data_IF_445310863226
#
_entry.id   IF_445310863226
#
_cell.length_a   1.000
_cell.length_b   1.000
_cell.length_c   1.000
_cell.angle_alpha   90.00
_cell.angle_beta   90.00
_cell.angle_gamma   90.00
#
_symmetry.space_group_name_H-M   'P 1'
#
loop_
_entity.id
_entity.type
_entity.pdbx_description
1 polymer ?
#
# COMPACT_ATOMS: atom_id res chain seq x y z
N UNK A 1 6.66 -40.10 18.12
CA UNK A 1 7.32 -39.73 16.94
C UNK A 1 7.02 -38.20 16.61
N UNK A 2 7.74 -36.81 16.72
CA UNK A 2 7.46 -35.76 16.62
C UNK A 2 7.42 -35.82 15.53
N UNK A 3 7.33 -35.99 14.06
CA UNK A 3 7.81 -35.50 13.12
C UNK A 3 6.28 -35.09 12.61
N UNK A 4 6.98 -33.70 11.63
CA UNK A 4 5.27 -33.26 10.01
C UNK A 4 5.38 -34.05 9.68
N UNK A 5 4.28 -34.76 9.12
CA UNK A 5 3.82 -35.65 8.08
C UNK A 5 4.46 -34.77 6.90
N UNK A 6 4.68 -35.21 5.88
CA UNK A 6 5.06 -34.66 4.51
C UNK A 6 3.85 -33.81 3.77
N UNK A 7 2.27 -35.10 4.20
CA UNK A 7 1.50 -34.20 3.53
C UNK A 7 1.12 -33.12 4.32
N UNK A 8 1.60 -32.60 5.51
CA UNK A 8 1.16 -31.54 6.35
C UNK A 8 1.88 -30.21 5.97
N UNK A 9 2.67 -30.78 5.27
CA UNK A 9 3.99 -29.69 4.88
C UNK A 9 3.79 -29.27 3.69
N UNK A 10 3.47 -30.09 2.79
CA UNK A 10 2.65 -29.72 1.47
C UNK A 10 1.07 -28.90 1.40
N UNK A 11 0.62 -29.03 2.41
CA UNK A 11 -0.49 -28.88 2.41
C UNK A 11 -0.02 -27.29 3.41
N UNK A 12 0.36 -26.75 4.16
CA UNK A 12 1.06 -25.84 4.89
C UNK A 12 1.36 -24.57 3.62
N UNK A 13 2.72 -25.38 2.62
CA UNK A 13 2.97 -24.83 1.87
C UNK A 13 2.10 -24.50 0.39
N UNK A 14 1.30 -24.73 0.12
CA UNK A 14 0.01 -24.72 -0.27
C UNK A 14 -0.78 -23.68 -0.36
N UNK A 15 -1.03 -23.90 1.03
CA UNK A 15 -2.22 -22.25 2.18
C UNK A 15 -1.12 -21.42 1.65
N UNK A 16 0.04 -21.09 1.90
CA UNK A 16 0.98 -20.02 2.05
C UNK A 16 0.56 -19.49 0.98
N UNK A 17 1.28 -20.26 -0.67
CA UNK A 17 0.66 -19.73 -1.90
C UNK A 17 -0.99 -18.96 -2.13
N UNK A 18 -1.54 -19.88 -2.00
CA UNK A 18 -3.18 -19.83 -1.93
C UNK A 18 -3.22 -18.59 -1.15
N UNK A 19 -2.95 -17.69 -0.07
CA UNK A 19 -3.29 -16.83 0.74
C UNK A 19 -2.10 -15.28 0.19
N UNK A 20 -1.06 -16.04 -0.02
CA UNK A 20 -0.41 -14.91 -0.56
C UNK A 20 -0.69 -14.51 -1.95
N UNK A 21 -1.54 -15.61 -2.65
CA UNK A 21 -2.12 -15.06 -3.92
C UNK A 21 -3.64 -14.46 -3.97
N UNK A 22 -4.14 -14.76 -3.12
CA UNK A 22 -5.42 -13.73 -3.04
C UNK A 22 -4.69 -12.16 -2.85
N UNK A 23 -4.28 -11.92 -1.99
CA UNK A 23 -3.91 -10.59 -1.84
C UNK A 23 -3.07 -10.19 -2.31
N UNK A 24 -1.88 -10.98 -3.08
CA UNK A 24 -1.03 -10.19 -3.97
C UNK A 24 -1.55 -9.98 -5.28
N UNK A 25 -3.20 -10.50 -5.81
CA UNK A 25 -3.67 -10.17 -6.86
C UNK A 25 -4.59 -8.92 -6.72
N UNK A 26 -4.84 -8.87 -5.43
CA UNK A 26 -5.42 -7.70 -5.26
C UNK A 26 -4.50 -6.24 -5.11
N UNK A 27 -3.26 -6.51 -4.89
CA UNK A 27 -2.39 -5.41 -5.29
C UNK A 27 -2.08 -5.25 -6.38
N UNK A 28 -1.99 -6.28 -7.01
CA UNK A 28 -1.18 -6.04 -8.62
C UNK A 28 -2.72 -5.55 -9.18
N UNK A 29 -3.84 -5.93 -8.97
CA UNK A 29 -4.81 -5.11 -9.98
C UNK A 29 -4.92 -3.19 -9.77
N UNK A 30 -4.77 -3.35 -8.16
CA UNK A 30 -4.87 -2.20 -8.08
C UNK A 30 -3.56 -1.26 -8.44
N UNK A 31 -2.52 -1.73 -9.37
CA UNK A 31 -1.50 -0.58 -9.93
C UNK A 31 -0.50 -0.78 -8.60
N UNK A 32 -0.42 -1.54 -7.24
CA UNK A 32 0.76 -1.19 -6.22
C UNK A 32 1.83 -1.95 -6.96
N UNK A 33 2.87 -1.35 -6.59
CA UNK A 33 4.42 -1.83 -6.66
C UNK A 33 5.36 -3.21 -6.40
N UNK A 34 4.47 -3.60 -5.11
CA UNK A 34 4.27 -5.14 -4.44
C UNK A 34 2.97 -5.49 -4.74
N UNK A 35 2.95 -6.51 -5.88
CA UNK A 35 2.39 -7.35 -6.47
C UNK A 35 2.12 -8.66 -5.92
N UNK A 36 1.36 -9.65 -7.06
CA UNK A 36 1.22 -10.80 -6.38
C UNK A 36 2.34 -11.86 -6.29
N UNK A 37 3.49 -11.78 -7.39
CA UNK A 37 4.89 -12.39 -6.68
C UNK A 37 5.77 -12.29 -5.58
N UNK A 38 5.25 -11.17 -4.97
CA UNK A 38 6.07 -10.19 -4.01
C UNK A 38 5.53 -11.42 -2.82
N UNK A 39 4.07 -11.26 -2.85
CA UNK A 39 3.02 -11.56 -1.44
C UNK A 39 3.33 -12.64 -1.75
N UNK A 40 3.34 -13.77 -2.32
CA UNK A 40 3.79 -15.31 -2.60
C UNK A 40 5.18 -15.47 -1.87
N UNK A 41 5.82 -15.61 -2.34
CA UNK A 41 7.14 -15.45 -2.17
C UNK A 41 7.29 -15.03 -0.61
N UNK A 42 7.01 -13.61 0.40
CA UNK A 42 6.94 -13.33 1.43
C UNK A 42 6.36 -14.42 2.21
N UNK A 43 4.92 -14.87 1.98
CA UNK A 43 3.87 -15.70 2.55
C UNK A 43 4.62 -17.14 2.74
N UNK A 44 5.27 -17.62 1.44
CA UNK A 44 6.00 -19.17 1.75
C UNK A 44 6.77 -18.84 2.55
N UNK A 45 8.16 -17.67 2.32
CA UNK A 45 9.49 -17.83 2.80
C UNK A 45 9.01 -17.76 4.29
N UNK A 46 8.20 -17.11 4.60
CA UNK A 46 7.53 -16.66 6.37
C UNK A 46 7.28 -18.49 6.78
N UNK A 47 6.41 -19.40 5.88
CA UNK A 47 6.21 -20.41 6.58
C UNK A 47 7.10 -21.40 6.22
N UNK A 48 7.94 -21.35 5.19
CA UNK A 48 8.96 -22.15 5.16
C UNK A 48 10.14 -22.32 6.55
N UNK A 49 10.49 -20.63 6.91
CA UNK A 49 11.72 -20.36 7.91
C UNK A 49 10.16 -21.00 9.74
N UNK A 50 9.18 -20.66 9.47
CA UNK A 50 7.89 -21.54 10.60
C UNK A 50 7.90 -23.00 10.27
N UNK A 51 8.27 -23.58 9.65
CA UNK A 51 8.19 -25.21 9.33
C UNK A 51 9.48 -25.69 9.65
N UNK A 52 10.74 -24.91 9.41
CA UNK A 52 12.10 -25.06 9.56
C UNK A 52 12.69 -25.01 10.87
N UNK A 53 11.74 -24.03 11.86
CA UNK A 53 11.93 -23.87 13.18
C UNK A 53 10.80 -25.27 14.54
N UNK A 54 9.81 -25.43 13.27
CA UNK A 54 9.43 -26.75 14.38
C UNK A 54 9.69 -28.01 14.05
N UNK A 55 10.51 -27.94 12.73
CA UNK A 55 11.37 -29.60 12.84
C UNK A 55 13.05 -29.47 13.66
N UNK A 56 13.01 -28.23 13.95
CA UNK A 56 14.57 -28.23 14.53
C UNK A 56 14.05 -27.91 15.97
N UNK A 57 12.74 -27.98 16.08
CA UNK A 57 12.22 -27.78 17.88
C UNK A 57 11.59 -29.69 18.25
N UNK A 58 11.12 -29.77 17.24
CA UNK A 58 10.95 -31.64 16.98
C UNK A 58 11.68 -32.56 17.55
N UNK A 59 12.84 -32.11 16.90
CA UNK A 59 14.16 -33.26 16.63
C UNK A 59 14.64 -32.80 18.08
N UNK A 60 15.03 -31.75 18.83
CA UNK A 60 15.05 -31.33 20.22
C UNK A 60 14.92 -31.91 21.08
N UNK A 61 13.79 -31.80 21.04
CA UNK A 61 12.47 -32.88 21.64
C UNK A 61 12.86 -34.26 21.50
N UNK A 62 12.70 -34.46 20.93
CA UNK A 62 13.29 -36.02 20.55
C UNK A 62 14.59 -36.27 21.23
N UNK A 63 16.24 -35.74 20.87
CA UNK A 63 17.12 -36.00 21.20
C UNK A 63 17.03 -35.83 23.09
N UNK A 64 16.13 -34.88 23.45
CA UNK A 64 15.80 -34.84 25.38
C UNK A 64 15.36 -35.90 25.47
N UNK A 65 14.37 -36.51 25.25
CA UNK A 65 13.63 -37.94 25.50
C UNK A 65 14.48 -38.66 25.49
N UNK A 66 15.30 -39.04 24.27
CA UNK A 66 15.73 -39.97 24.11
C UNK A 66 17.28 -40.22 25.28
N UNK A 67 17.58 -38.76 25.64
CA UNK A 67 19.06 -39.03 26.11
C UNK A 67 18.50 -38.05 27.52
N UNK A 68 18.31 -38.47 28.50
CA UNK A 68 18.05 -37.11 29.70
C UNK A 68 18.82 -36.75 30.46
N UNK A 69 20.42 -36.99 30.03
CA UNK A 69 21.11 -36.49 30.59
C UNK A 69 21.74 -35.19 29.52
N UNK A 70 21.08 -34.86 28.57
CA UNK A 70 21.45 -33.21 27.81
C UNK A 70 19.93 -32.61 27.89
N UNK A 71 19.42 -32.84 28.72
CA UNK A 71 18.04 -31.79 29.20
C UNK A 71 18.77 -30.39 29.73
N UNK A 72 20.11 -30.71 30.44
CA UNK A 72 21.13 -29.70 31.07
C UNK A 72 21.29 -28.86 29.99
N UNK A 73 21.35 -29.54 28.94
CA UNK A 73 22.14 -28.32 28.21
C UNK A 73 21.17 -27.90 26.82
N UNK A 74 20.10 -28.69 26.40
CA UNK A 74 19.50 -28.41 25.51
C UNK A 74 18.10 -27.44 26.03
N UNK A 75 18.47 -26.49 25.06
CA UNK A 75 17.30 -25.47 25.13
C UNK A 75 17.12 -24.72 24.03
N UNK A 76 15.31 -25.21 23.77
CA UNK A 76 14.37 -24.99 22.84
C UNK A 76 13.55 -24.16 22.95
N UNK A 77 13.47 -22.87 22.01
CA UNK A 77 12.88 -21.57 21.87
C UNK A 77 12.49 -21.75 20.46
N UNK A 78 10.68 -22.06 20.58
CA UNK A 78 10.13 -22.34 19.03
C UNK A 78 9.75 -21.01 18.48
N UNK A 79 9.64 -19.59 19.34
CA UNK A 79 9.53 -18.29 18.42
C UNK A 79 10.82 -17.55 17.90
N UNK A 80 11.98 -18.10 17.93
CA UNK A 80 13.07 -17.40 17.61
C UNK A 80 13.06 -17.11 16.21
N UNK A 81 13.06 -18.05 15.31
CA UNK A 81 13.18 -17.83 13.77
C UNK A 81 11.64 -17.15 13.74
N UNK A 82 10.28 -17.30 13.84
CA UNK A 82 9.43 -16.57 13.94
C UNK A 82 9.68 -15.24 13.87
N UNK A 83 10.81 -14.63 15.85
CA UNK A 83 10.64 -13.33 15.33
C UNK A 83 11.93 -12.56 14.92
N UNK A 84 12.76 -13.12 13.93
CA UNK A 84 13.72 -12.66 13.15
C UNK A 84 12.68 -12.53 11.67
N UNK A 85 11.80 -13.38 11.27
CA UNK A 85 10.88 -12.82 9.89
C UNK A 85 10.40 -11.36 10.44
N UNK A 86 9.68 -11.33 11.72
CA UNK A 86 9.18 -10.07 12.06
C UNK A 86 10.24 -9.03 11.59
N UNK A 87 11.29 -9.04 12.58
CA UNK A 87 12.39 -8.01 12.46
C UNK A 87 12.62 -7.71 11.07
N UNK A 88 13.39 -9.07 10.51
CA UNK A 88 13.83 -8.82 9.06
C UNK A 88 12.87 -8.83 7.77
N UNK A 89 11.74 -8.69 7.72
CA UNK A 89 10.67 -8.27 6.78
C UNK A 89 10.46 -6.26 6.67
N UNK A 90 10.82 -5.88 8.17
CA UNK A 90 10.77 -4.48 8.09
C UNK A 90 11.87 -3.95 7.03
N UNK A 91 13.28 -4.36 6.64
CA UNK A 91 13.71 -4.11 5.76
C UNK A 91 12.70 -4.01 4.39
N UNK A 92 12.52 -5.06 4.13
CA UNK A 92 11.67 -4.85 2.50
C UNK A 92 10.49 -4.14 2.83
N UNK A 93 9.95 -3.95 3.77
CA UNK A 93 8.87 -3.03 4.06
C UNK A 93 9.67 -1.43 3.83
N UNK A 94 10.46 -1.09 4.54
CA UNK A 94 11.38 0.11 4.86
C UNK A 94 11.75 0.39 2.97
N UNK A 95 12.30 -0.47 2.21
CA UNK A 95 12.38 -0.82 0.85
C UNK A 95 11.47 -0.21 -0.07
N UNK A 96 10.33 -0.34 0.20
CA UNK A 96 8.97 -0.14 -0.54
C UNK A 96 8.22 1.58 -0.21
N UNK A 97 8.95 2.09 0.76
CA UNK A 97 8.66 3.60 1.55
C UNK A 97 9.76 4.54 0.54
N UNK A 98 9.20 5.23 -0.29
CA UNK A 98 9.77 6.72 -1.29
C UNK A 98 9.01 7.95 -0.40
N UNK A 99 10.01 8.49 0.28
CA UNK A 99 9.96 10.12 0.98
C UNK A 99 10.49 10.80 -0.01
N UNK A 100 9.32 11.75 -0.86
CA UNK A 100 9.95 13.44 -1.29
C UNK A 100 9.72 13.99 -0.63
N UNK A 101 10.19 15.22 -0.94
CA UNK A 101 9.87 16.94 -0.51
C UNK A 101 8.07 17.03 -0.39
N UNK A 102 7.52 16.44 -0.95
CA UNK A 102 5.86 16.68 -0.82
C UNK A 102 4.88 15.81 -0.66
N UNK A 103 5.55 14.05 -0.38
CA UNK A 103 4.72 12.97 -0.40
C UNK A 103 5.75 12.04 0.11
N UNK A 104 4.74 10.92 0.75
CA UNK A 104 5.39 9.68 1.46
C UNK A 104 4.66 8.72 0.23
N UNK A 105 5.20 7.86 0.05
CA UNK A 105 4.33 6.91 -1.25
C UNK A 105 5.09 5.42 -0.54
N UNK A 106 3.81 4.46 -0.35
CA UNK A 106 4.50 2.68 0.01
C UNK A 106 4.24 2.30 1.01
N UNK A 107 3.40 3.03 1.87
CA UNK A 107 3.12 2.89 3.58
C UNK A 107 2.39 1.51 3.48
N UNK A 108 1.27 1.64 2.77
CA UNK A 108 0.19 0.19 2.61
C UNK A 108 1.21 -0.60 1.98
N UNK A 109 1.92 -0.06 1.21
CA UNK A 109 2.63 -1.39 0.53
C UNK A 109 3.62 -2.38 1.56
N UNK A 110 4.11 -1.71 2.31
CA UNK A 110 5.22 -1.75 3.32
C UNK A 110 4.33 -2.89 4.62
N UNK A 111 2.85 -2.31 5.06
CA UNK A 111 2.03 -2.64 5.64
C UNK A 111 1.75 -4.06 5.39
N UNK A 112 1.56 -4.11 4.05
CA UNK A 112 0.95 -5.35 3.00
C UNK A 112 2.14 -6.63 3.22
N UNK A 113 3.50 -5.99 2.78
CA UNK A 113 4.32 -7.15 3.16
C UNK A 113 4.43 -7.64 4.69
N UNK A 114 4.25 -6.66 6.10
CA UNK A 114 4.78 -7.14 7.02
C UNK A 114 3.78 -7.87 7.19
N UNK A 115 1.97 -7.84 7.01
CA UNK A 115 1.03 -8.80 7.34
C UNK A 115 1.18 -9.82 6.64
N UNK A 116 1.51 -9.95 5.67
CA UNK A 116 1.23 -11.20 4.78
C UNK A 116 2.67 -12.21 5.52
N UNK A 117 3.59 -11.56 5.75
CA UNK A 117 4.62 -12.97 6.52
C UNK A 117 4.22 -13.38 7.67
N UNK A 118 3.48 -12.61 8.31
CA UNK A 118 2.92 -12.65 9.66
C UNK A 118 1.34 -13.98 9.41
N UNK A 119 0.67 -13.52 8.14
CA UNK A 119 0.09 -14.93 7.67
C UNK A 119 0.88 -16.18 7.35
N UNK A 120 1.98 -15.64 6.49
CA UNK A 120 2.99 -17.33 6.38
C UNK A 120 3.58 -18.16 7.76
N UNK A 121 3.89 -17.28 8.88
CA UNK A 121 3.91 -17.66 10.10
C UNK A 121 2.70 -18.24 11.06
N UNK A 122 1.17 -18.01 10.89
CA UNK A 122 0.69 -18.44 11.04
C UNK A 122 -0.08 -19.57 10.65
N UNK A 123 0.22 -19.97 9.07
CA UNK A 123 -0.08 -21.45 8.50
C UNK A 123 1.22 -21.82 8.62
N UNK A 124 2.02 -21.37 8.64
CA UNK A 124 3.44 -22.63 8.72
C UNK A 124 3.67 -22.57 10.86
N UNK A 125 2.44 -22.66 11.52
CA UNK A 125 2.50 -23.08 12.70
C UNK A 125 0.91 -24.24 12.51
N UNK A 126 0.91 -24.27 11.29
CA UNK A 126 -0.53 -25.20 11.16
C UNK A 126 -1.72 -23.93 12.12
N UNK A 127 -1.96 -22.76 12.23
CA UNK A 127 -2.83 -22.41 12.82
C UNK A 127 -3.99 -21.43 11.59
N UNK A 128 -4.91 -22.47 10.93
CA UNK A 128 -5.61 -22.23 9.66
C UNK A 128 -6.78 -21.71 10.24
N UNK A 129 -7.41 -21.79 11.25
CA UNK A 129 -8.40 -20.84 11.33
C UNK A 129 -8.18 -19.37 11.83
N UNK A 130 -6.65 -19.08 12.02
CA UNK A 130 -6.04 -17.83 12.04
C UNK A 130 -5.87 -17.19 10.99
N UNK A 131 -5.15 -17.83 10.25
CA UNK A 131 -5.31 -17.76 8.81
C UNK A 131 -6.22 -17.22 7.97
N UNK A 132 -7.23 -18.31 8.29
CA UNK A 132 -7.88 -17.81 7.28
C UNK A 132 -8.76 -16.24 7.07
N UNK A 133 -9.10 -16.39 8.95
CA UNK A 133 -9.69 -14.82 9.93
C UNK A 133 -8.88 -13.30 9.40
N UNK A 134 -7.44 -13.40 9.54
CA UNK A 134 -6.30 -12.91 9.11
C UNK A 134 -6.47 -12.30 7.88
N UNK A 135 -6.37 -13.01 7.10
CA UNK A 135 -6.51 -12.58 5.08
C UNK A 135 -8.08 -12.60 4.79
N UNK A 136 -9.04 -13.02 5.64
CA UNK A 136 -10.43 -11.74 5.46
C UNK A 136 -10.22 -10.49 5.69
N UNK A 137 -9.90 -10.56 6.95
CA UNK A 137 -9.60 -8.99 7.80
C UNK A 137 -8.60 -8.12 7.14
N UNK A 138 -7.21 -8.49 6.33
CA UNK A 138 -6.95 -7.89 5.59
C UNK A 138 -7.10 -7.34 4.23
N UNK A 139 -7.88 -8.76 3.58
CA UNK A 139 -8.80 -8.32 2.27
C UNK A 139 -10.09 -7.03 2.55
N UNK A 140 -10.70 -7.25 3.62
CA UNK A 140 -11.50 -5.89 4.02
C UNK A 140 -11.09 -4.60 4.15
N UNK A 141 -9.42 -4.63 5.20
CA UNK A 141 -8.82 -3.35 5.18
C UNK A 141 -8.35 -2.85 3.82
N UNK A 142 -8.17 -3.78 2.88
CA UNK A 142 -7.23 -3.09 1.81
C UNK A 142 -8.43 -2.75 0.38
N UNK A 143 -9.58 -3.35 0.46
CA UNK A 143 -10.82 -2.93 -0.49
C UNK A 143 -11.96 -1.60 0.16
N UNK A 144 -12.00 -2.06 1.54
CA UNK A 144 -13.54 -1.23 2.19
C UNK A 144 -13.25 -0.14 2.64
N UNK A 145 -12.03 -0.17 3.09
CA UNK A 145 -11.61 1.22 4.18
C UNK A 145 -11.69 2.07 3.03
N UNK A 146 -11.11 2.38 2.12
CA UNK A 146 -10.88 3.41 1.27
C UNK A 146 -12.50 3.80 0.48
N UNK A 147 -13.31 3.01 0.61
CA UNK A 147 -14.47 3.16 -0.16
C UNK A 147 -15.77 3.85 1.29
N UNK A 148 -15.23 3.17 2.29
CA UNK A 148 -16.25 3.75 3.72
C UNK A 148 -15.55 5.08 3.94
N UNK A 149 -14.10 5.31 4.16
CA UNK A 149 -13.55 6.43 4.31
C UNK A 149 -13.51 7.00 2.69
N UNK A 150 -13.75 8.20 2.36
CA UNK A 150 -14.33 8.66 1.15
C UNK A 150 -12.89 9.67 1.55
N UNK A 151 -11.91 9.43 1.20
CA UNK A 151 -10.80 10.58 1.17
C UNK A 151 -11.14 11.19 0.02
N UNK A 152 -11.17 12.64 -0.17
CA UNK A 152 -11.18 13.25 -0.91
C UNK A 152 -10.13 13.69 -1.40
N UNK A 153 -9.82 12.74 -2.88
CA UNK A 153 -8.50 12.73 -3.65
C UNK A 153 -8.84 14.11 -4.24
N UNK A 154 -7.37 15.03 -3.35
CA UNK A 154 -7.22 16.96 -4.01
C UNK A 154 -6.41 16.29 -5.41
N UNK A 155 -6.70 16.60 -6.72
CA UNK A 155 -6.15 17.33 -7.89
C UNK A 155 -5.47 18.32 -8.07
N UNK A 156 -4.63 18.39 -8.79
CA UNK A 156 -3.69 19.68 -8.77
C UNK A 156 -4.11 20.00 -9.40
N UNK A 157 -4.20 21.08 -10.41
CA UNK A 157 -4.28 22.09 -11.29
C UNK A 157 -3.61 23.13 -11.87
N UNK A 158 -2.65 23.38 -12.60
CA UNK A 158 -2.28 24.55 -12.75
C UNK A 158 -3.05 25.45 -14.13
N UNK A 159 -3.18 26.61 -13.68
CA UNK A 159 -3.84 27.66 -15.14
C UNK A 159 -3.26 28.69 -15.23
N UNK A 160 -2.85 28.91 -16.57
CA UNK A 160 -2.07 29.99 -16.81
C UNK A 160 -3.16 30.71 -17.49
N UNK A 161 -3.10 32.41 -17.27
CA UNK A 161 -3.95 32.98 -17.63
C UNK A 161 -3.49 34.68 -17.85
N UNK A 162 -4.03 35.34 -18.67
CA UNK A 162 -4.09 36.48 -19.28
C UNK A 162 -4.89 37.54 -18.21
N UNK A 163 -5.94 37.78 -18.18
CA UNK A 163 -6.63 38.78 -17.43
C UNK A 163 -7.22 38.16 -15.72
N UNK A 164 -6.51 38.77 -15.06
CA UNK A 164 -6.48 38.40 -13.76
C UNK A 164 -7.62 38.76 -13.10
N UNK A 165 -8.64 39.70 -13.52
CA UNK A 165 -9.88 40.39 -12.71
C UNK A 165 -11.01 38.99 -13.53
N UNK A 166 -11.02 39.07 -14.69
CA UNK A 166 -12.39 38.28 -15.80
C UNK A 166 -12.16 36.68 -15.08
N UNK A 167 -10.66 36.50 -14.80
CA UNK A 167 -10.42 34.96 -14.74
C UNK A 167 -10.88 34.77 -13.24
N UNK A 168 -10.52 35.49 -12.14
CA UNK A 168 -10.91 35.42 -10.61
C UNK A 168 -11.84 34.66 -10.81
N UNK A 169 -12.99 36.17 -11.25
CA UNK A 169 -14.61 36.10 -11.00
C UNK A 169 -14.90 34.32 -11.67
N UNK A 170 -14.62 33.96 -13.28
CA UNK A 170 -15.04 32.92 -13.67
C UNK A 170 -14.88 31.90 -13.09
N UNK A 171 -12.98 31.46 -12.34
CA UNK A 171 -13.37 30.52 -11.38
C UNK A 171 -13.51 30.23 -10.49
N UNK A 172 -14.23 31.44 -9.91
CA UNK A 172 -14.69 31.22 -8.48
C UNK A 172 -16.01 30.90 -8.50
N UNK A 173 -17.18 31.22 -9.35
CA UNK A 173 -17.79 30.83 -10.21
C UNK A 173 -18.33 29.68 -10.89
N UNK A 174 -17.76 28.89 -11.59
CA UNK A 174 -17.21 28.00 -11.94
C UNK A 174 -17.04 26.75 -10.77
N UNK A 175 -16.12 27.00 -10.01
CA UNK A 175 -16.00 25.94 -9.14
C UNK A 175 -17.25 26.10 -8.15
N UNK A 176 -18.17 27.16 -7.47
CA UNK A 176 -19.42 26.93 -6.76
C UNK A 176 -20.24 26.58 -7.32
N UNK A 177 -20.48 26.93 -8.95
CA UNK A 177 -21.72 26.28 -9.53
C UNK A 177 -20.87 24.40 -9.55
N UNK A 178 -19.96 24.16 -9.85
CA UNK A 178 -19.78 22.52 -9.83
C UNK A 178 -19.86 21.91 -8.54
N UNK A 179 -19.63 22.56 -7.51
CA UNK A 179 -19.61 21.99 -6.06
C UNK A 179 -18.32 21.57 -5.59
N UNK A 180 -17.15 22.03 -6.27
CA UNK A 180 -15.19 21.77 -6.45
C UNK A 180 -15.17 22.19 -5.39
N UNK A 181 -14.79 21.69 -4.71
CA UNK A 181 -14.38 22.67 -2.90
C UNK A 181 -12.48 22.82 -3.55
N UNK A 182 -11.95 24.06 -2.96
CA UNK A 182 -11.09 24.43 -3.27
C UNK A 182 -9.95 24.17 -2.22
N UNK A 183 -9.28 23.39 -1.57
CA UNK A 183 -8.46 22.87 -0.60
C UNK A 183 -6.95 23.63 -0.62
N UNK A 184 -6.31 24.22 -1.45
CA UNK A 184 -5.16 25.41 -1.46
C UNK A 184 -5.48 26.35 -2.68
N UNK A 185 -4.60 27.24 -2.50
CA UNK A 185 -4.26 27.81 -3.79
C UNK A 185 -2.73 28.72 -3.41
N UNK A 186 -1.65 28.11 -4.40
CA UNK A 186 -0.90 28.97 -4.61
C UNK A 186 -0.67 29.54 -5.74
N UNK A 187 -0.10 30.92 -5.80
CA UNK A 187 0.11 32.22 -7.20
C UNK A 187 1.76 32.21 -7.59
N UNK A 188 1.87 32.15 -8.73
CA UNK A 188 2.72 32.43 -8.78
C UNK A 188 2.92 33.22 -10.11
N UNK A 189 3.16 35.06 -10.41
CA UNK A 189 3.41 35.47 -10.96
C UNK A 189 4.66 35.46 -12.40
N UNK A 190 4.39 35.31 -13.41
CA UNK A 190 5.93 35.47 -14.41
C UNK A 190 5.73 36.49 -14.90
N UNK A 191 6.71 37.71 -14.46
CA UNK A 191 6.64 39.00 -14.73
C UNK A 191 8.30 38.94 -16.44
N UNK A 192 8.50 37.60 -16.97
CA UNK A 192 9.42 38.28 -17.69
C UNK A 192 9.30 37.96 -19.33
N UNK A 193 7.42 37.93 -19.35
CA UNK A 193 7.16 38.05 -20.98
C UNK A 193 6.54 39.56 -21.56
N UNK A 194 7.87 39.72 -22.43
CA UNK A 194 7.45 41.36 -22.46
C UNK A 194 6.03 41.66 -23.15
N UNK A 195 4.85 40.94 -23.70
CA UNK A 195 3.93 41.41 -23.88
C UNK A 195 2.88 41.53 -23.42
N UNK A 196 2.54 40.67 -22.76
CA UNK A 196 1.25 40.50 -21.34
C UNK A 196 1.87 39.92 -20.01
N UNK A 197 1.45 40.36 -18.97
CA UNK A 197 1.39 39.46 -17.21
C UNK A 197 0.80 38.30 -17.73
N UNK A 198 1.41 37.05 -17.70
CA UNK A 198 0.82 35.90 -17.90
C UNK A 198 0.61 35.45 -16.04
N UNK A 199 -0.31 35.29 -15.64
CA UNK A 199 -0.06 34.81 -14.24
C UNK A 199 -0.51 33.28 -14.32
N UNK A 200 0.04 33.04 -13.13
CA UNK A 200 0.07 31.13 -13.01
C UNK A 200 -0.88 30.80 -11.68
N UNK A 201 -1.71 30.15 -11.81
CA UNK A 201 -2.82 29.94 -10.58
C UNK A 201 -2.08 28.46 -10.30
N UNK A 202 -1.55 28.03 -9.12
CA UNK A 202 -1.56 26.22 -8.72
C UNK A 202 -3.13 25.90 -7.86
N UNK A 203 -4.26 25.96 -8.22
CA UNK A 203 -5.42 25.13 -7.07
C UNK A 203 -5.05 23.70 -6.91
N UNK A 204 -5.06 23.21 -5.70
CA UNK A 204 -5.76 22.10 -4.84
C UNK A 204 -7.03 21.76 -4.86
N UNK A 205 -8.05 21.06 -5.78
CA UNK A 205 -9.40 21.19 -5.67
C UNK A 205 -9.71 19.63 -5.17
N UNK A 206 -10.90 19.37 -4.82
CA UNK A 206 -11.38 17.99 -4.64
C UNK A 206 -12.88 18.20 -5.49
N UNK A 207 -12.95 17.51 -6.05
CA UNK A 207 -13.94 17.11 -7.46
C UNK A 207 -14.89 16.28 -6.62
N UNK A 208 -16.34 16.61 -7.12
CA UNK A 208 -17.28 15.29 -6.32
C UNK A 208 -17.05 14.13 -7.41
N UNK A 209 -17.62 12.99 -6.86
CA UNK A 209 -17.67 12.11 -7.14
C UNK A 209 -18.90 11.93 -9.30
N UNK A 210 -19.45 12.83 -9.05
CA UNK A 210 -19.93 12.73 -11.14
C UNK A 210 -19.70 13.54 -11.45
N UNK A 211 -18.27 14.49 -11.06
CA UNK A 211 -17.47 14.75 -11.97
C UNK A 211 -15.69 14.24 -12.57
N UNK A 212 -15.19 14.09 -13.52
CA UNK A 212 -13.75 13.51 -13.88
C UNK A 212 -13.10 14.87 -14.34
N UNK A 213 -11.64 14.98 -13.92
CA UNK A 213 -10.81 15.86 -13.82
C UNK A 213 -10.43 16.53 -15.50
N UNK A 214 -10.91 15.68 -16.65
CA UNK A 214 -11.02 15.57 -17.85
C UNK A 214 -12.13 16.36 -17.87
N UNK A 215 -13.13 16.64 -17.71
CA UNK A 215 -13.96 17.42 -18.28
C UNK A 215 -13.92 18.75 -17.81
N UNK A 216 -13.71 19.27 -16.29
CA UNK A 216 -12.93 20.36 -15.49
C UNK A 216 -11.91 21.10 -16.89
N UNK A 217 -10.78 20.60 -17.02
CA UNK A 217 -9.49 20.93 -18.07
C UNK A 217 -10.34 21.24 -18.87
N UNK A 218 -11.27 20.52 -19.84
CA UNK A 218 -11.81 21.03 -20.99
C UNK A 218 -12.93 22.07 -20.68
N UNK A 219 -14.03 22.02 -19.60
CA UNK A 219 -14.64 23.11 -19.26
C UNK A 219 -14.04 24.74 -19.27
N UNK A 220 -13.04 24.53 -18.02
CA UNK A 220 -11.96 25.87 -18.40
C UNK A 220 -11.18 25.97 -19.39
N UNK A 221 -11.02 24.99 -20.50
CA UNK A 221 -10.09 25.78 -21.54
C UNK A 221 -10.99 26.60 -22.59
N UNK A 222 -11.90 26.13 -22.55
CA UNK A 222 -13.21 27.48 -23.40
C UNK A 222 -13.22 28.65 -22.93
N UNK A 223 -12.49 29.07 -21.92
CA UNK A 223 -12.73 30.29 -21.30
C UNK A 223 -11.35 30.80 -21.97
N UNK A 224 -12.16 32.37 -22.37
CA UNK A 224 -10.81 33.17 -23.49
C UNK A 224 -9.85 33.22 -22.66
N UNK A 225 -9.74 33.89 -22.02
CA UNK A 225 -8.46 34.32 -21.31
C UNK A 225 -7.88 33.16 -20.33
N UNK A 226 -8.21 32.10 -20.88
CA UNK A 226 -7.42 31.11 -20.28
C UNK A 226 -6.67 30.17 -21.62
N UNK A 227 -4.97 30.53 -21.41
CA UNK A 227 -4.44 30.23 -22.05
C UNK A 227 -3.82 28.50 -22.24
N UNK A 228 -4.21 28.18 -20.82
CA UNK A 228 -3.38 26.48 -20.90
C UNK A 228 -3.99 26.15 -19.34
N UNK A 229 -4.52 24.67 -19.10
CA UNK A 229 -4.54 24.03 -17.82
C UNK A 229 -4.05 22.97 -18.02
N UNK A 230 -3.02 22.63 -16.82
CA UNK A 230 -2.45 21.32 -17.02
C UNK A 230 -2.21 21.05 -15.83
N UNK A 231 -2.75 19.44 -15.64
CA UNK A 231 -3.12 18.43 -14.80
C UNK A 231 -1.40 17.88 -14.06
N UNK A 232 -1.48 18.45 -12.50
CA UNK A 232 0.02 17.88 -11.77
C UNK A 232 -0.57 16.34 -11.32
N UNK A 233 0.23 15.30 -11.77
CA UNK A 233 -0.28 14.11 -11.18
C UNK A 233 0.42 13.87 -10.22
N UNK A 234 -0.16 13.73 -9.07
CA UNK A 234 0.25 13.13 -7.44
C UNK A 234 0.83 11.97 -7.89
N UNK A 235 2.33 12.30 -7.22
CA UNK A 235 3.18 11.17 -7.26
C UNK A 235 3.38 10.76 -5.88
#
# INVERSE_FOLDING_TARGET
MFELEYGEIILRLVMAVVFGSIIGYEREIRGHDAGLRTHILVCVGACIITLVQLQVTYNTIEMALNEPSLNQVLNTDMTRMPAQIISGIGFLGAGTIIVTRKSVVGLTTAASIWTIAGLGIAVGMGSYFLALMSSLIILLVLRVIKKIFRVQTSKRIEIYYINREETKKFLTNYFANMNINILGLDYSVNTKSTEKNSYINLYTISLPDTKSIASVVEDLSEFEYIQRVHTLREN
#
